data_IF_404050906929
#
_entry.id   IF_404050906929
#
_cell.length_a   1.000
_cell.length_b   1.000
_cell.length_c   1.000
_cell.angle_alpha   90.00
_cell.angle_beta   90.00
_cell.angle_gamma   90.00
#
_symmetry.space_group_name_H-M   'P 1'
#
loop_
_entity.id
_entity.type
_entity.pdbx_description
1 polymer ?
#
# COMPACT_ATOMS: atom_id res chain seq x y z
N UNK A 1 25.90 3.07 8.59
CA UNK A 1 24.98 2.13 7.91
C UNK A 1 24.18 3.16 7.32
N UNK A 2 23.47 3.32 6.24
CA UNK A 2 21.96 4.12 6.03
C UNK A 2 21.27 3.69 7.20
N UNK A 3 20.58 4.57 7.64
CA UNK A 3 18.74 3.99 8.50
C UNK A 3 18.29 3.23 7.25
N UNK A 4 17.31 2.10 7.71
CA UNK A 4 16.84 1.58 6.76
C UNK A 4 15.09 2.13 6.68
N UNK A 5 14.90 2.57 5.15
CA UNK A 5 13.44 2.79 5.05
C UNK A 5 12.84 2.17 6.08
N UNK A 6 11.18 2.51 5.38
CA UNK A 6 10.04 2.06 6.20
C UNK A 6 9.04 1.93 4.96
N UNK A 7 8.38 0.60 4.96
CA UNK A 7 7.53 0.37 3.96
C UNK A 7 5.97 0.53 5.00
N UNK A 8 5.17 1.31 4.10
CA UNK A 8 3.96 1.92 4.69
C UNK A 8 2.98 1.37 3.36
N UNK A 9 2.14 0.44 3.83
CA UNK A 9 0.89 0.22 3.29
C UNK A 9 -0.36 0.67 3.81
N UNK A 10 -0.84 1.44 2.42
CA UNK A 10 -2.12 2.15 2.55
C UNK A 10 -3.23 0.81 2.00
N UNK A 11 -4.22 0.77 2.60
CA UNK A 11 -5.34 0.11 2.12
C UNK A 11 -6.44 0.65 2.62
N UNK A 12 -7.46 -0.06 1.99
CA UNK A 12 -9.03 0.13 2.60
C UNK A 12 -10.09 -0.24 1.82
N UNK A 13 -11.58 -0.21 1.52
CA UNK A 13 -12.30 -0.44 0.43
C UNK A 13 -12.25 -0.33 -0.75
N UNK A 14 -12.70 -0.57 -1.40
CA UNK A 14 -13.14 -0.35 -2.84
C UNK A 14 -13.82 0.98 -3.14
N UNK A 15 -14.01 2.15 -3.08
CA UNK A 15 -14.25 3.52 -3.70
C UNK A 15 -14.31 4.32 -2.29
N UNK A 16 -13.29 3.39 -1.62
CA UNK A 16 -12.87 4.74 -0.12
C UNK A 16 -12.25 5.85 -0.95
N UNK A 17 -11.24 5.81 -2.07
CA UNK A 17 -10.61 7.01 -2.48
C UNK A 17 -8.74 6.87 -2.24
N UNK A 18 -8.31 5.67 -2.15
CA UNK A 18 -6.96 5.31 -2.00
C UNK A 18 -6.08 6.25 -3.17
N UNK A 19 -6.58 5.73 -4.24
CA UNK A 19 -5.86 6.01 -5.66
C UNK A 19 -5.68 8.48 -5.53
N UNK A 20 -6.87 8.76 -5.11
CA UNK A 20 -7.16 10.31 -4.76
C UNK A 20 -5.98 10.91 -4.13
N UNK A 21 -6.24 10.22 -2.61
CA UNK A 21 -5.45 10.31 -1.36
C UNK A 21 -3.88 10.23 -2.17
N UNK A 22 -3.49 9.32 -2.38
CA UNK A 22 -2.09 8.48 -2.43
C UNK A 22 -1.85 9.58 -3.86
N UNK A 23 -2.48 10.21 -4.72
CA UNK A 23 -1.78 11.34 -5.74
C UNK A 23 -2.05 12.41 -4.98
N UNK A 24 -2.25 12.92 -4.26
CA UNK A 24 -2.74 14.43 -3.40
C UNK A 24 -1.74 14.22 -2.22
N UNK A 25 -1.03 12.71 -2.12
CA UNK A 25 0.00 12.77 -1.10
C UNK A 25 1.80 12.76 -1.86
N UNK A 26 1.73 12.14 -3.06
CA UNK A 26 3.20 11.95 -3.81
C UNK A 26 3.32 13.74 -4.71
N UNK A 27 1.81 14.46 -4.37
CA UNK A 27 1.81 16.10 -4.86
C UNK A 27 2.47 17.09 -4.06
N UNK A 28 2.21 16.83 -2.70
CA UNK A 28 3.25 17.34 -1.45
C UNK A 28 4.88 17.23 -1.63
N UNK A 29 5.18 18.47 -1.80
CA UNK A 29 6.83 18.67 -2.00
C UNK A 29 7.49 17.87 -0.92
N UNK A 30 6.74 17.81 0.57
CA UNK A 30 7.29 17.60 1.81
C UNK A 30 7.61 16.21 1.90
N UNK A 31 6.72 15.32 0.94
CA UNK A 31 6.95 13.74 0.71
C UNK A 31 7.73 12.70 0.17
N UNK A 32 8.75 12.31 0.47
CA UNK A 32 9.84 11.83 0.30
C UNK A 32 9.49 10.48 0.27
N UNK A 33 8.81 9.57 -0.42
CA UNK A 33 8.50 8.18 -0.56
C UNK A 33 8.76 7.75 -1.75
N UNK A 34 9.17 6.52 -1.94
CA UNK A 34 9.05 5.66 -2.93
C UNK A 34 7.58 4.92 -3.21
N UNK A 35 7.24 5.01 -4.56
CA UNK A 35 5.92 4.39 -4.44
C UNK A 35 6.64 3.39 -5.25
N UNK A 36 6.09 1.94 -4.89
CA UNK A 36 6.39 0.93 -5.12
C UNK A 36 5.66 0.38 -6.18
N UNK A 37 6.56 -0.12 -7.31
CA UNK A 37 6.23 -0.67 -8.24
C UNK A 37 5.85 -1.96 -8.50
N UNK A 38 4.69 -2.52 -8.59
CA UNK A 38 3.63 -3.65 -9.09
C UNK A 38 4.49 -4.29 -10.33
N UNK A 39 4.60 -5.46 -9.99
CA UNK A 39 4.54 -6.67 -11.61
C UNK A 39 2.94 -7.25 -11.98
N UNK A 40 2.97 -7.37 -13.09
CA UNK A 40 1.37 -7.37 -13.66
C UNK A 40 2.11 -8.87 -15.12
N UNK A 41 1.31 -9.58 -15.28
CA UNK A 41 1.24 -10.32 -16.71
C UNK A 41 0.20 -9.68 -17.90
N UNK A 42 -0.25 -8.76 -16.73
CA UNK A 42 -0.94 -8.35 -18.45
C UNK A 42 -0.21 -7.25 -19.11
N UNK A 43 -0.88 -7.28 -20.40
CA UNK A 43 -0.11 -6.76 -21.34
C UNK A 43 -0.25 -4.73 -21.14
N UNK A 44 1.07 -4.32 -21.66
CA UNK A 44 0.80 -2.91 -21.51
C UNK A 44 -0.19 -2.13 -22.09
N UNK A 45 -0.48 -1.42 -21.71
CA UNK A 45 -1.57 0.00 -22.72
C UNK A 45 -0.51 0.98 -22.95
N UNK A 46 -1.37 1.31 -23.88
CA UNK A 46 -0.72 2.72 -24.69
C UNK A 46 -0.19 4.09 -23.64
N UNK A 47 1.14 3.97 -24.05
CA UNK A 47 1.76 5.13 -22.46
C UNK A 47 2.14 4.24 -21.73
N UNK A 48 2.04 3.12 -21.45
CA UNK A 48 2.48 2.59 -19.79
C UNK A 48 4.03 1.95 -19.88
N UNK A 49 4.37 2.54 -19.75
CA UNK A 49 6.31 2.12 -19.92
C UNK A 49 6.93 0.60 -18.73
N UNK A 50 7.22 0.02 -18.79
CA UNK A 50 8.20 -1.18 -18.02
C UNK A 50 8.88 -0.93 -16.92
N UNK A 51 8.87 -1.13 -15.97
CA UNK A 51 9.72 -0.27 -14.88
C UNK A 51 9.73 0.79 -14.19
N UNK A 52 8.42 1.64 -14.86
CA UNK A 52 7.64 2.75 -14.42
C UNK A 52 6.46 2.40 -14.06
N UNK A 53 5.34 2.02 -14.65
CA UNK A 53 4.17 2.16 -14.45
C UNK A 53 4.04 0.68 -14.12
N UNK A 54 4.51 -0.32 -14.99
CA UNK A 54 4.56 -1.70 -13.83
C UNK A 54 5.92 -2.75 -14.38
N UNK A 55 5.99 -3.91 -13.68
CA UNK A 55 6.94 -4.62 -14.29
C UNK A 55 6.06 -5.49 -14.80
N UNK A 56 6.40 -5.81 -16.76
CA UNK A 56 5.38 -6.21 -17.00
C UNK A 56 6.15 -7.17 -17.43
N UNK A 57 5.51 -8.93 -17.01
CA UNK A 57 6.48 -10.28 -16.99
C UNK A 57 5.17 -11.76 -18.24
N UNK A 58 5.85 -12.76 -18.28
CA UNK A 58 5.01 -13.19 -18.55
C UNK A 58 4.39 -14.04 -17.24
N UNK A 59 3.62 -14.82 -17.91
CA UNK A 59 2.65 -15.85 -16.43
C UNK A 59 3.54 -16.74 -15.91
N UNK A 60 4.32 -17.01 -16.83
CA UNK A 60 5.44 -18.08 -16.57
C UNK A 60 6.11 -17.46 -15.53
N UNK A 61 7.22 -16.48 -15.49
CA UNK A 61 7.74 -16.04 -14.78
C UNK A 61 7.55 -15.29 -13.27
N UNK A 62 5.76 -14.98 -13.74
CA UNK A 62 4.80 -14.32 -12.40
C UNK A 62 5.08 -15.67 -11.30
N UNK A 63 4.57 -16.34 -12.40
CA UNK A 63 4.35 -17.62 -11.42
C UNK A 63 5.53 -18.55 -10.53
N UNK A 64 6.46 -18.34 -10.81
CA UNK A 64 8.21 -18.69 -10.60
C UNK A 64 8.37 -17.77 -9.77
N UNK A 65 8.15 -16.42 -10.21
CA UNK A 65 8.72 -15.41 -8.71
C UNK A 65 7.69 -16.22 -7.15
N UNK A 66 6.58 -16.41 -7.63
CA UNK A 66 5.38 -16.82 -6.63
C UNK A 66 5.97 -17.94 -5.88
N UNK A 67 6.50 -19.30 -6.73
CA UNK A 67 6.77 -20.18 -6.35
C UNK A 67 8.23 -20.22 -5.51
N UNK A 68 9.33 -19.22 -6.26
CA UNK A 68 10.35 -19.02 -5.29
C UNK A 68 10.11 -18.10 -4.03
N UNK A 69 8.77 -17.70 -3.80
CA UNK A 69 8.53 -17.03 -2.29
C UNK A 69 9.22 -15.12 -2.54
N UNK A 70 9.23 -15.01 -3.70
CA UNK A 70 9.60 -13.75 -4.20
C UNK A 70 8.85 -12.86 -4.67
N UNK A 71 7.75 -12.98 -3.91
CA UNK A 71 6.51 -11.81 -4.21
C UNK A 71 6.22 -11.85 -2.41
N UNK A 72 5.64 -10.28 -2.15
CA UNK A 72 5.58 -9.49 -1.01
C UNK A 72 4.20 -9.84 -0.63
N UNK A 73 3.43 -9.35 -1.69
CA UNK A 73 1.93 -9.98 -2.02
C UNK A 73 1.77 -10.27 -3.68
N UNK A 74 0.67 -10.78 -3.96
CA UNK A 74 -0.03 -10.91 -4.87
C UNK A 74 -1.69 -11.45 -4.65
N UNK A 75 -2.05 -11.29 -6.14
CA UNK A 75 -3.53 -11.76 -6.35
C UNK A 75 -3.97 -11.70 -8.19
N UNK A 76 -4.85 -12.71 -8.09
CA UNK A 76 -5.17 -12.51 -9.38
C UNK A 76 -6.45 -12.09 -9.57
N UNK A 77 -6.37 -11.17 -10.96
CA UNK A 77 -7.55 -10.85 -11.13
C UNK A 77 -8.13 -11.06 -12.32
N UNK A 78 -9.35 -11.28 -12.83
CA UNK A 78 -9.76 -11.58 -14.16
C UNK A 78 -8.80 -12.93 -14.55
N UNK A 79 -7.88 -12.83 -15.64
CA UNK A 79 -7.04 -13.44 -15.94
C UNK A 79 -5.35 -13.17 -16.01
N UNK A 80 -5.00 -12.15 -14.86
CA UNK A 80 -4.08 -11.58 -15.09
C UNK A 80 -3.76 -11.71 -13.43
N UNK A 81 -2.44 -11.98 -13.01
CA UNK A 81 -1.73 -11.53 -11.73
C UNK A 81 -1.32 -10.27 -11.89
N UNK A 82 -1.72 -9.52 -10.41
CA UNK A 82 -0.94 -8.63 -9.94
C UNK A 82 -0.24 -8.66 -8.53
N UNK A 83 1.13 -8.23 -8.92
CA UNK A 83 2.06 -8.33 -6.84
C UNK A 83 2.65 -7.31 -7.22
N UNK A 84 3.62 -7.48 -5.70
CA UNK A 84 4.64 -6.79 -5.42
C UNK A 84 6.05 -7.58 -5.22
N UNK A 85 6.72 -7.73 -5.98
CA UNK A 85 8.36 -8.41 -6.02
C UNK A 85 8.60 -7.56 -4.55
N UNK A 86 9.34 -8.82 -3.57
CA UNK A 86 9.98 -8.65 -2.62
C UNK A 86 10.84 -7.73 -2.43
N UNK A 87 11.48 -8.25 -3.98
CA UNK A 87 13.53 -7.95 -3.87
C UNK A 87 13.80 -6.60 -4.30
N UNK A 88 12.77 -5.67 -5.12
CA UNK A 88 12.59 -4.22 -5.71
C UNK A 88 12.29 -3.62 -3.72
N UNK A 89 11.59 -3.86 -3.35
CA UNK A 89 11.15 -3.09 -2.10
C UNK A 89 11.88 -3.21 -1.46
N UNK A 90 12.72 -4.49 -0.89
CA UNK A 90 14.04 -4.95 0.02
C UNK A 90 15.36 -3.81 -0.74
N UNK A 91 15.36 -3.75 -1.91
CA UNK A 91 16.07 -3.15 -2.29
C UNK A 91 16.30 -1.43 -1.70
N UNK A 92 14.79 -1.41 -2.29
CA UNK A 92 14.56 0.54 -1.40
C UNK A 92 14.92 0.81 0.17
N UNK A 93 13.82 0.07 0.49
CA UNK A 93 14.16 0.04 2.22
C UNK A 93 15.55 -0.15 2.22
N UNK A 94 16.77 -0.62 1.67
CA UNK A 94 17.98 -1.28 2.47
C UNK A 94 18.82 0.11 1.71
N UNK A 95 18.36 0.70 0.86
CA UNK A 95 18.77 2.32 0.38
C UNK A 95 18.87 3.31 1.38
N UNK A 96 18.19 3.08 2.13
CA UNK A 96 17.05 3.81 3.01
C UNK A 96 15.61 4.80 2.67
N UNK A 97 15.28 4.63 1.41
CA UNK A 97 14.08 4.64 0.97
C UNK A 97 13.06 4.46 1.83
N UNK A 98 11.92 5.26 2.00
CA UNK A 98 10.02 4.73 2.70
C UNK A 98 10.13 4.20 1.15
N UNK A 99 9.00 3.56 1.32
CA UNK A 99 8.61 2.60 0.40
C UNK A 99 6.83 2.71 0.58
N UNK A 100 5.94 3.31 -0.38
CA UNK A 100 4.80 3.54 -0.40
C UNK A 100 3.76 2.45 -1.22
N UNK A 101 3.07 1.95 -0.67
CA UNK A 101 2.31 0.75 -1.17
C UNK A 101 1.02 0.98 -0.96
N UNK A 102 0.01 1.08 -2.22
CA UNK A 102 -1.67 1.37 -2.32
C UNK A 102 -1.76 -0.18 -2.76
N UNK A 103 -2.36 -1.02 -2.10
CA UNK A 103 -3.10 -2.60 -2.14
C UNK A 103 -4.44 -3.10 -1.67
N UNK A 104 -4.94 -3.77 -2.48
CA UNK A 104 -6.17 -4.12 -1.82
C UNK A 104 -6.15 -4.72 -0.20
N UNK A 105 -7.05 -4.89 0.38
CA UNK A 105 -7.08 -5.14 1.76
C UNK A 105 -6.60 -6.46 2.19
N UNK A 106 -6.74 -7.95 1.12
CA UNK A 106 -6.01 -9.01 1.00
C UNK A 106 -4.76 -9.20 0.91
N UNK A 107 -4.15 -8.12 -0.19
CA UNK A 107 -2.80 -7.73 -0.09
C UNK A 107 -2.03 -7.46 0.91
N UNK A 108 -3.13 -6.27 1.91
CA UNK A 108 -2.32 -5.85 2.94
C UNK A 108 -1.91 -7.03 3.72
N UNK A 109 -2.80 -7.92 3.95
CA UNK A 109 -2.64 -9.33 5.06
C UNK A 109 -1.71 -9.89 4.72
N UNK A 110 -1.61 -10.35 3.52
CA UNK A 110 -0.15 -11.13 2.77
C UNK A 110 1.30 -10.29 3.51
N UNK A 111 1.46 -8.88 2.79
CA UNK A 111 2.87 -8.11 3.41
C UNK A 111 2.77 -7.98 4.54
N UNK A 112 1.48 -7.95 5.82
CA UNK A 112 1.78 -7.99 7.20
C UNK A 112 2.17 -9.42 7.42
N UNK A 113 1.93 -10.57 6.83
CA UNK A 113 2.50 -12.04 7.05
C UNK A 113 4.02 -12.15 6.65
N UNK A 114 4.60 -11.25 5.61
CA UNK A 114 5.71 -11.25 4.90
C UNK A 114 6.71 -9.90 5.91
N UNK A 115 6.28 -8.96 6.27
CA UNK A 115 6.79 -7.96 6.63
C UNK A 115 6.12 -7.57 7.95
N UNK A 116 5.60 -7.72 8.67
CA UNK A 116 5.29 -7.37 9.73
C UNK A 116 5.91 -5.85 10.85
N UNK A 117 6.75 -5.62 10.27
CA UNK A 117 7.57 -4.26 10.52
C UNK A 117 7.25 -3.31 9.69
N UNK A 118 6.33 -3.33 8.66
CA UNK A 118 5.45 -2.07 8.24
C UNK A 118 4.07 -1.61 9.09
N UNK A 119 4.29 -0.15 8.24
CA UNK A 119 3.44 0.62 8.65
C UNK A 119 1.97 0.50 8.24
N UNK A 120 0.90 -0.14 8.52
CA UNK A 120 -0.57 -0.65 7.91
C UNK A 120 -1.19 0.38 8.53
N UNK A 121 -1.70 1.45 7.44
CA UNK A 121 -2.54 2.34 7.82
C UNK A 121 -3.98 1.96 6.75
N UNK A 122 -5.24 1.84 7.48
CA UNK A 122 -6.89 1.63 6.81
C UNK A 122 -7.26 2.99 6.57
N UNK A 123 -7.34 3.43 5.47
CA UNK A 123 -8.32 4.31 4.74
C UNK A 123 -9.73 4.05 4.97
N UNK A 124 -10.01 4.28 5.75
CA UNK A 124 -12.04 4.69 5.59
C UNK A 124 -12.76 5.32 4.97
N UNK A 125 -14.01 5.73 4.64
CA UNK A 125 -15.06 6.51 4.56
C UNK A 125 -15.75 6.54 5.92
N UNK A 126 -15.97 8.05 5.84
CA UNK A 126 -16.96 8.70 7.49
C UNK A 126 -17.90 7.74 7.68
N UNK A 127 -18.50 6.93 7.00
CA UNK A 127 -19.85 5.38 6.94
C UNK A 127 -19.93 4.99 5.86
N UNK A 128 -20.83 3.83 5.96
CA UNK A 128 -21.00 3.56 4.93
C UNK A 128 -22.05 3.75 3.68
N UNK A 129 -22.93 5.44 4.32
CA UNK A 129 -23.59 5.83 3.50
C UNK A 129 -23.13 7.07 2.45
N UNK A 130 -21.91 7.31 3.10
CA UNK A 130 -20.81 8.40 2.30
C UNK A 130 -20.26 7.47 0.82
N UNK A 131 -19.69 5.97 1.48
CA UNK A 131 -19.30 5.50 1.04
C UNK A 131 -20.26 4.83 -0.49
N UNK A 132 -20.65 4.95 -0.24
CA UNK A 132 -22.54 4.48 -1.19
C UNK A 132 -23.12 5.90 -2.01
N UNK A 133 -22.78 6.85 -1.42
CA UNK A 133 -22.92 8.23 -2.06
C UNK A 133 -21.72 8.23 -3.17
N UNK A 134 -20.37 7.71 -3.19
CA UNK A 134 -19.22 7.86 -3.96
C UNK A 134 -19.31 6.93 -4.85
N UNK A 135 -19.89 5.58 -4.78
CA UNK A 135 -19.75 4.78 -5.62
C UNK A 135 -21.08 5.03 -6.36
N UNK A 136 -22.02 6.15 -6.29
CA UNK A 136 -23.20 6.04 -7.49
C UNK A 136 -22.68 7.27 -8.18
N UNK A 137 -22.10 8.18 -7.16
CA UNK A 137 -21.74 9.66 -7.69
C UNK A 137 -20.91 9.53 -9.02
N UNK A 138 -19.90 8.13 -8.87
CA UNK A 138 -18.80 7.75 -10.21
C UNK A 138 -19.87 7.64 -11.79
N UNK A 139 -21.34 7.12 -11.83
CA UNK A 139 -21.54 6.93 -12.63
C UNK A 139 -21.78 5.83 -13.01
N UNK A 140 -20.97 5.02 -12.97
CA UNK A 140 -19.76 3.87 -13.87
C UNK A 140 -20.54 2.53 -13.56
N UNK A 141 -21.33 2.24 -12.84
CA UNK A 141 -21.93 0.60 -11.91
C UNK A 141 -23.53 1.15 -11.68
N UNK A 142 -24.44 -0.04 -12.50
CA UNK A 142 -25.77 -0.33 -12.10
C UNK A 142 -25.94 -0.56 -10.13
N UNK A 143 -27.19 -0.84 -10.11
CA UNK A 143 -27.07 -0.63 -8.58
C UNK A 143 -26.95 -1.86 -8.00
N UNK A 144 -27.27 -3.33 -8.68
CA UNK A 144 -26.70 -4.53 -8.35
C UNK A 144 -24.87 -4.53 -7.97
N UNK A 145 -24.61 -3.82 -8.93
CA UNK A 145 -22.60 -3.66 -8.63
C UNK A 145 -22.64 -3.00 -7.79
N UNK A 146 -23.49 -1.83 -7.43
CA UNK A 146 -23.14 -1.08 -6.11
C UNK A 146 -23.19 -1.69 -4.77
N UNK A 147 -24.55 -2.13 -4.87
CA UNK A 147 -24.80 -3.03 -3.50
C UNK A 147 -24.07 -4.55 -3.63
N UNK A 148 -23.52 -5.00 -4.34
CA UNK A 148 -22.22 -6.17 -4.44
C UNK A 148 -21.12 -5.76 -3.73
N UNK A 149 -20.51 -4.19 -4.07
CA UNK A 149 -19.16 -3.40 -3.77
C UNK A 149 -19.32 -2.73 -2.63
N UNK A 150 -20.33 -2.49 -2.03
CA UNK A 150 -20.65 -2.25 -0.25
C UNK A 150 -21.11 -3.42 0.51
N UNK A 151 -21.51 -4.81 0.20
CA UNK A 151 -21.49 -5.33 0.80
C UNK A 151 -20.02 -6.17 0.79
N UNK A 152 -19.14 -6.27 -0.42
CA UNK A 152 -17.27 -6.35 -0.10
C UNK A 152 -16.92 -5.78 0.91
N UNK A 153 -17.38 -4.14 0.95
CA UNK A 153 -16.16 -2.75 2.09
C UNK A 153 -16.82 -3.19 3.03
N UNK A 154 -17.76 -3.81 3.28
CA UNK A 154 -18.47 -3.95 4.83
C UNK A 154 -17.71 -5.14 5.34
N UNK A 155 -17.34 -5.99 4.74
CA UNK A 155 -16.59 -7.32 4.85
C UNK A 155 -14.97 -6.74 5.18
N UNK A 156 -14.68 -5.72 4.09
CA UNK A 156 -13.51 -5.40 4.20
C UNK A 156 -12.72 -4.32 5.46
N UNK A 157 -14.13 -3.67 5.97
CA UNK A 157 -13.87 -2.50 7.01
C UNK A 157 -13.66 -3.51 8.24
N UNK A 158 -14.60 -4.50 8.69
CA UNK A 158 -14.15 -5.81 9.60
C UNK A 158 -12.57 -6.15 9.71
N UNK A 159 -11.90 -5.82 8.46
CA UNK A 159 -10.41 -6.37 8.59
C UNK A 159 -9.46 -5.10 9.15
N UNK A 160 -9.70 -4.15 9.81
CA UNK A 160 -9.16 -3.32 9.89
C UNK A 160 -8.91 -3.43 10.91
N UNK A 161 -8.66 -4.34 11.64
CA UNK A 161 -8.47 -5.08 13.06
C UNK A 161 -7.21 -4.95 12.59
N UNK A 162 -6.67 -5.54 11.58
CA UNK A 162 -4.87 -6.04 11.31
C UNK A 162 -4.26 -5.05 11.02
N UNK A 163 -4.71 -3.93 10.60
CA UNK A 163 -4.00 -2.62 10.74
C UNK A 163 -3.47 -2.21 11.96
N UNK A 164 -2.57 -0.79 11.76
CA UNK A 164 -2.24 0.09 12.96
C UNK A 164 -2.86 0.96 13.36
N UNK A 165 -3.06 1.83 11.79
CA UNK A 165 -3.96 2.84 12.11
C UNK A 165 -4.89 3.35 11.26
N UNK A 166 -6.05 3.89 11.32
CA UNK A 166 -7.48 4.00 11.09
C UNK A 166 -7.45 5.68 10.47
N UNK A 167 -7.11 5.89 9.04
CA UNK A 167 -7.62 7.21 8.67
C UNK A 167 -8.83 7.31 8.19
N UNK A 168 -9.88 8.00 8.42
CA UNK A 168 -10.92 8.46 8.01
C UNK A 168 -10.93 9.57 6.53
N UNK A 169 -11.08 9.50 5.32
CA UNK A 169 -11.63 10.02 4.31
C UNK A 169 -12.50 11.02 4.04
N UNK A 170 -12.72 11.75 5.35
CA UNK A 170 -13.90 12.94 5.25
C UNK A 170 -13.59 13.88 3.71
N UNK A 171 -12.27 14.21 4.56
CA UNK A 171 -11.38 15.14 3.26
C UNK A 171 -10.08 14.91 2.74
N UNK A 172 -9.32 15.05 1.53
CA UNK A 172 -8.33 14.23 1.23
C UNK A 172 -7.28 15.42 1.70
N UNK A 173 -6.88 16.49 2.16
CA UNK A 173 -6.46 17.23 2.70
C UNK A 173 -5.94 16.47 4.25
N UNK A 174 -7.19 16.28 5.00
CA UNK A 174 -7.07 15.81 5.89
C UNK A 174 -6.56 14.30 6.28
N UNK A 175 -7.02 13.61 5.67
CA UNK A 175 -6.51 12.06 5.38
C UNK A 175 -4.90 12.31 5.39
N UNK A 176 -4.54 13.16 4.21
CA UNK A 176 -3.07 13.01 3.80
C UNK A 176 -2.56 13.48 4.92
N UNK A 177 -2.64 14.96 5.51
CA UNK A 177 -2.04 15.24 6.64
C UNK A 177 -1.95 14.24 8.19
N UNK A 178 -2.76 13.48 7.99
CA UNK A 178 -2.98 12.31 9.01
C UNK A 178 -2.02 11.16 8.93
N UNK A 179 -1.67 10.70 7.48
CA UNK A 179 -0.86 9.93 7.21
C UNK A 179 0.47 10.43 7.10
N UNK A 180 1.07 11.80 7.34
CA UNK A 180 1.92 12.38 6.93
C UNK A 180 2.44 12.13 8.72
N UNK A 181 1.49 12.22 9.46
CA UNK A 181 1.94 13.13 11.03
C UNK A 181 1.89 10.93 11.73
N UNK A 182 1.47 10.21 11.21
CA UNK A 182 1.70 8.67 11.16
C UNK A 182 3.02 8.54 10.87
N UNK A 183 3.42 8.76 9.54
CA UNK A 183 4.74 8.38 9.33
C UNK A 183 5.76 9.18 9.81
N UNK A 184 5.65 10.16 10.75
CA UNK A 184 6.36 11.29 11.64
C UNK A 184 6.70 10.28 12.75
N UNK A 185 5.60 9.86 13.23
CA UNK A 185 5.68 9.39 14.98
C UNK A 185 5.99 8.00 14.08
N UNK A 186 5.94 7.49 13.60
CA UNK A 186 6.45 5.72 13.03
C UNK A 186 7.95 6.12 13.15
N UNK A 187 8.64 7.54 12.67
CA UNK A 187 9.99 7.63 12.52
C UNK A 187 10.84 7.58 14.15
N UNK A 188 9.81 7.86 14.79
CA UNK A 188 10.48 8.26 16.27
C UNK A 188 10.37 7.02 17.20
N UNK A 189 9.59 6.05 16.57
CA UNK A 189 9.43 4.94 17.54
C UNK A 189 11.07 4.17 18.13
N UNK A 190 11.00 3.61 19.27
CA UNK A 190 12.30 3.44 19.55
C UNK A 190 13.46 2.16 19.29
N UNK A 191 11.99 1.30 18.48
CA UNK A 191 12.35 0.06 17.68
C UNK A 191 13.33 0.71 16.47
N UNK A 192 12.80 1.25 16.22
CA UNK A 192 13.45 2.23 14.64
C UNK A 192 14.73 2.96 14.65
N UNK A 193 14.84 3.67 16.04
CA UNK A 193 16.12 4.38 16.26
C UNK A 193 17.24 3.75 17.00
N UNK A 194 16.70 2.90 17.96
CA UNK A 194 17.51 2.24 18.56
C UNK A 194 18.90 1.48 17.78
N UNK A 195 18.54 1.14 16.87
CA UNK A 195 19.78 0.26 16.45
C UNK A 195 21.03 1.47 15.95
N UNK A 196 20.57 2.62 15.53
CA UNK A 196 21.75 3.55 15.35
C UNK A 196 22.37 3.59 15.95
N UNK A 197 21.31 4.15 17.49
CA UNK A 197 22.71 4.57 18.58
C UNK A 197 23.16 3.19 18.95
N UNK A 198 23.06 2.08 18.98
CA UNK A 198 23.96 0.79 19.67
C UNK A 198 25.12 0.93 18.51
N UNK A 199 24.80 0.94 17.00
CA UNK A 199 25.73 1.04 15.71
C UNK A 199 26.72 1.93 15.71
N UNK A 200 26.16 3.24 16.84
CA UNK A 200 26.83 4.16 17.08
C UNK A 200 27.85 4.37 18.50
N UNK A 201 27.63 3.21 19.47
CA UNK A 201 28.15 2.82 20.40
C UNK A 201 28.97 2.28 20.72
N UNK A 202 29.33 1.48 19.21
CA UNK A 202 30.81 0.44 18.94
C UNK A 202 30.27 -0.82 19.69
N UNK A 203 31.54 -1.76 19.40
CA UNK A 203 31.57 -2.97 20.53
C UNK A 203 31.78 -2.86 21.75
N UNK A 204 32.36 -1.53 22.17
CA UNK A 204 32.88 -0.95 23.46
C UNK A 204 31.86 -1.60 25.03
N UNK A 205 31.16 -2.54 24.80
CA UNK A 205 30.29 -3.19 25.54
C UNK A 205 30.22 -5.21 25.88
#
# INVERSE_FOLDING_TARGET
LAKRGMLIVLSGPSGVGKGTVRKALFEDPTVDFNYSISMTTRQPRDGEKNGVDYFFVTKEEFEDHIKNGEMLEYAKYVDNYYGTPLKYVNDQLNAGHDVFLEIEVNGALQVRANCPDGVFIFLTPPDIKELRNRLVGRGTDNIDIINKRIQKASKEIRMMQNYDYAVVNDTINNAVSQIKDIVKSERLKVKRVMPDYLTSLGDDI
#
